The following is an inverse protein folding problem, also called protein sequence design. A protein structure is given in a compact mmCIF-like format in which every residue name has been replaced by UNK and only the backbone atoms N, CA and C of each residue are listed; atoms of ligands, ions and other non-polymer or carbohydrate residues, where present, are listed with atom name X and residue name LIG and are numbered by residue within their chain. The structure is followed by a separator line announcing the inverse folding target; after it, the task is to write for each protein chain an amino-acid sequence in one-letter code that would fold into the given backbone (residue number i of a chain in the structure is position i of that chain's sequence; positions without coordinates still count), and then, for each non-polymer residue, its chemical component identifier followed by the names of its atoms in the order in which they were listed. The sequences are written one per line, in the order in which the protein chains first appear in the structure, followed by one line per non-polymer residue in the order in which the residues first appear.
data_IF_961581472269
#
_entry.id   IF_961581472269
#
_cell.length_a   1.000
_cell.length_b   1.000
_cell.length_c   1.000
_cell.angle_alpha   90.00
_cell.angle_beta   90.00
_cell.angle_gamma   90.00
#
_symmetry.space_group_name_H-M   'P 1'
#
loop_
_entity.id
_entity.type
_entity.pdbx_description
1 polymer ?
#
# COMPACT_ATOMS: atom_id res chain seq x y z
N UNK A 1 -6.35 1.07 11.89
CA UNK A 1 -4.95 1.46 11.60
C UNK A 1 -3.78 0.30 11.65
N UNK A 2 -3.43 -0.45 10.33
CA UNK A 2 -2.69 -1.97 10.24
C UNK A 2 -1.09 -1.71 9.83
N UNK A 3 -0.38 -1.95 9.90
CA UNK A 3 1.25 -2.11 9.46
C UNK A 3 0.76 -3.47 8.71
N UNK A 4 1.52 -3.51 7.63
CA UNK A 4 2.48 -5.18 6.69
C UNK A 4 3.55 -4.87 6.51
N UNK A 5 4.22 -5.93 7.43
CA UNK A 5 5.56 -6.10 7.63
C UNK A 5 6.08 -6.99 6.12
N UNK A 6 7.08 -6.95 5.28
CA UNK A 6 7.89 -7.35 3.97
C UNK A 6 9.19 -7.38 4.51
N UNK A 7 10.09 -8.36 3.61
CA UNK A 7 11.29 -8.19 3.82
C UNK A 7 12.26 -7.13 3.68
N UNK A 8 11.81 -5.87 2.79
CA UNK A 8 12.50 -4.87 2.45
C UNK A 8 11.88 -4.14 2.65
N UNK A 9 10.72 -3.89 3.15
CA UNK A 9 10.00 -2.95 3.17
C UNK A 9 8.80 -2.87 4.09
N UNK A 10 7.63 -1.95 4.79
CA UNK A 10 6.83 -1.92 5.21
C UNK A 10 5.56 -1.12 4.40
N UNK A 11 4.16 -1.68 4.84
CA UNK A 11 3.02 -0.96 4.39
C UNK A 11 2.10 -0.58 5.84
N UNK A 12 1.34 1.37 5.49
CA UNK A 12 0.97 1.66 6.82
C UNK A 12 -0.58 1.75 6.50
N UNK A 13 -1.48 1.61 7.14
CA UNK A 13 -2.61 1.91 6.38
C UNK A 13 -3.21 3.43 7.17
N UNK A 14 -3.35 4.73 6.23
CA UNK A 14 -3.70 5.87 6.82
C UNK A 14 -5.02 6.19 6.72
N UNK A 15 -5.82 6.89 7.07
CA UNK A 15 -6.66 7.45 6.90
C UNK A 15 -7.01 8.91 5.78
N UNK A 16 -7.93 8.80 5.24
CA UNK A 16 -7.50 9.50 3.60
C UNK A 16 -9.03 10.80 3.69
N UNK A 17 -9.69 9.49 3.44
CA UNK A 17 -11.06 10.37 2.43
C UNK A 17 -12.57 10.26 3.23
N UNK A 18 -13.03 10.72 4.24
CA UNK A 18 -13.87 9.97 4.84
C UNK A 18 -14.19 8.58 5.27
N UNK A 19 -14.28 7.65 4.85
CA UNK A 19 -14.19 6.51 5.26
C UNK A 19 -13.30 5.63 4.30
N UNK A 20 -12.72 6.36 3.49
CA UNK A 20 -11.47 5.48 2.72
C UNK A 20 -10.02 5.97 3.34
N UNK A 21 -9.27 4.96 3.11
CA UNK A 21 -7.92 4.69 3.97
C UNK A 21 -7.17 4.83 2.51
N UNK A 22 -6.04 5.29 3.15
CA UNK A 22 -4.59 5.32 1.71
C UNK A 22 -3.71 4.09 2.56
N UNK A 23 -2.63 3.68 1.73
CA UNK A 23 -1.56 2.55 2.45
C UNK A 23 -0.12 3.39 1.62
N UNK A 24 0.53 3.76 2.56
CA UNK A 24 1.89 4.17 2.50
C UNK A 24 2.70 3.12 2.49
N UNK A 25 3.78 3.21 1.54
CA UNK A 25 4.29 2.25 1.49
C UNK A 25 6.04 2.72 1.78
N UNK A 26 6.82 2.08 2.88
CA UNK A 26 7.90 2.74 3.14
C UNK A 26 9.28 1.85 3.17
N UNK A 27 10.47 2.35 2.66
CA UNK A 27 11.64 1.74 3.25
C UNK A 27 11.88 1.27 4.91
N UNK A 28 12.15 0.33 5.32
CA UNK A 28 12.81 -0.04 6.48
C UNK A 28 13.38 1.13 6.95
N UNK A 29 14.16 2.34 6.47
CA UNK A 29 14.64 3.00 6.90
C UNK A 29 13.35 4.44 6.91
N UNK A 30 12.11 4.08 7.10
CA UNK A 30 10.98 5.49 7.05
C UNK A 30 11.02 5.95 5.88
N UNK A 31 11.80 5.42 4.62
CA UNK A 31 11.45 6.36 3.43
C UNK A 31 10.40 6.29 2.85
N UNK A 32 9.26 7.43 2.26
CA UNK A 32 8.36 6.65 1.29
C UNK A 32 8.47 6.47 0.02
N UNK A 33 8.05 5.15 -0.46
CA UNK A 33 8.45 4.69 -1.58
C UNK A 33 6.87 5.14 -2.21
N UNK A 34 5.58 4.87 -2.07
CA UNK A 34 4.71 5.19 -3.11
C UNK A 34 3.81 5.10 -1.77
N UNK A 35 2.85 5.38 -2.24
CA UNK A 35 1.02 5.44 -1.85
C UNK A 35 -0.07 4.95 -2.68
N UNK A 36 -0.51 3.45 -2.37
CA UNK A 36 -2.05 3.30 -2.92
C UNK A 36 -3.14 3.97 -2.70
N UNK A 37 -3.89 4.61 -3.30
CA UNK A 37 -5.16 5.28 -3.15
C UNK A 37 -6.50 4.56 -3.39
N UNK A 38 -7.03 3.84 -3.18
CA UNK A 38 -8.51 2.84 -3.38
C UNK A 38 -9.16 4.01 -3.59
N UNK A 39 -9.85 3.88 -4.66
CA UNK A 39 -11.17 4.53 -5.75
C UNK A 39 -12.55 4.46 -4.65
N UNK A 40 -12.32 2.85 -4.28
CA UNK A 40 -13.45 2.86 -3.49
C UNK A 40 -13.61 2.38 -2.05
N UNK A 41 -14.84 2.02 -1.51
CA UNK A 41 -14.77 0.90 -0.06
C UNK A 41 -14.19 -0.66 -0.51
N UNK A 42 -15.04 -1.09 -1.45
CA UNK A 42 -14.67 -2.81 -2.24
C UNK A 42 -13.07 -2.69 -2.73
N UNK A 43 -12.29 -1.44 -3.42
CA UNK A 43 -11.16 -1.58 -3.42
C UNK A 43 -10.61 -1.29 -2.82
N UNK A 44 -10.37 -0.65 -1.47
CA UNK A 44 -9.45 -0.65 -0.47
C UNK A 44 -9.73 -2.40 0.48
N UNK A 45 -11.08 -2.85 0.32
CA UNK A 45 -11.22 -3.97 1.07
C UNK A 45 -10.52 -5.35 0.33
N UNK A 46 -10.41 -5.21 -1.47
CA UNK A 46 -9.17 -5.87 -1.81
C UNK A 46 -7.84 -5.69 -1.58
N UNK A 47 -7.39 -4.21 -1.49
CA UNK A 47 -6.10 -4.07 -1.13
C UNK A 47 -5.94 -4.95 0.66
N UNK A 48 -6.48 -4.61 1.32
CA UNK A 48 -6.20 -5.27 2.49
C UNK A 48 -6.08 -6.82 2.62
N UNK A 49 -7.21 -7.30 2.07
CA UNK A 49 -7.58 -8.97 1.97
C UNK A 49 -6.25 -9.35 1.00
N UNK A 50 -5.49 -8.61 -0.17
CA UNK A 50 -4.23 -8.99 -1.03
C UNK A 50 -3.07 -8.63 0.34
N UNK A 51 -2.93 -7.42 0.88
CA UNK A 51 -1.80 -7.46 1.85
C UNK A 51 -2.31 -8.38 3.08
N UNK A 52 -2.80 -8.60 3.39
CA UNK A 52 -3.19 -10.12 4.69
C UNK A 52 -2.94 -11.39 4.26
N UNK A 53 -3.03 -11.42 2.97
CA UNK A 53 -2.75 -12.94 2.25
C UNK A 53 -0.83 -12.83 1.64
N UNK A 54 -0.33 -11.58 2.09
CA UNK A 54 1.39 -11.89 1.97
C UNK A 54 1.16 -10.89 0.75
N UNK A 55 0.64 -10.71 0.35
CA UNK A 55 0.79 -10.24 -1.72
C UNK A 55 1.84 -8.92 -1.58
N UNK A 56 2.38 -9.30 -2.67
CA UNK A 56 3.59 -8.09 -2.83
C UNK A 56 2.90 -6.77 -3.33
N UNK A 57 3.41 -5.58 -3.34
CA UNK A 57 2.71 -4.31 -3.85
C UNK A 57 4.04 -4.15 -5.18
N UNK A 58 4.66 -4.89 -5.65
CA UNK A 58 5.39 -4.39 -6.55
C UNK A 58 4.81 -4.42 -7.65
N UNK A 59 4.63 -3.98 -8.64
CA UNK A 59 4.32 -3.69 -9.91
C UNK A 59 2.29 -3.41 -10.00
N UNK A 60 2.07 -3.29 -8.57
CA UNK A 60 0.97 -2.87 -8.75
C UNK A 60 0.39 -1.38 -8.83
N UNK A 61 -1.12 -0.89 -9.85
CA UNK A 61 -1.05 0.38 -10.20
C UNK A 61 -1.97 1.08 -8.66
N UNK A 62 -1.02 2.20 -8.48
CA UNK A 62 -1.38 2.77 -7.23
C UNK A 62 -2.51 3.77 -7.30
N UNK A 63 -3.30 3.91 -7.88
CA UNK A 63 -5.12 4.67 -8.04
C UNK A 63 -4.71 5.90 -8.42
N UNK A 64 -3.52 6.15 -9.08
CA UNK A 64 -3.29 7.54 -9.88
C UNK A 64 -2.66 7.37 -11.37
N UNK A 65 -2.53 6.22 -11.82
CA UNK A 65 -2.35 5.84 -13.19
C UNK A 65 -1.43 5.36 -12.92
N UNK A 66 -0.09 5.35 -11.80
CA UNK A 66 0.87 4.48 -11.68
C UNK A 66 1.39 3.25 -11.16
N UNK A 67 2.67 2.60 -11.69
CA UNK A 67 2.92 1.33 -11.22
C UNK A 67 4.03 1.39 -10.50
N UNK A 68 3.99 0.54 -8.97
CA UNK A 68 4.94 1.06 -7.88
C UNK A 68 5.76 0.25 -7.96
N UNK A 69 6.79 0.92 -7.65
CA UNK A 69 8.41 0.17 -8.19
C UNK A 69 9.10 0.17 -6.51
N UNK A 70 9.46 -0.86 -6.40
CA UNK A 70 9.88 -1.66 -5.00
C UNK A 70 11.54 -1.46 -5.06
N UNK A 71 12.18 -0.27 -4.42
CA UNK A 71 13.61 -0.52 -4.65
C UNK A 71 14.54 -2.09 -4.30
N UNK A 72 15.06 -2.53 -5.37
CA UNK A 72 15.95 -3.60 -4.94
C UNK A 72 15.04 -4.87 -4.80
N UNK A 73 13.59 -4.71 -5.35
CA UNK A 73 13.47 -6.34 -5.92
C UNK A 73 13.36 -6.68 -6.97
#
# INVERSE_FOLDING_TARGET
MRTWERDIYYIEEEAFDYSLHKFVVYTHDGDVIAEIVPNSIEDMEVVIADLNNGADVHGWENGQGETIVIPGR
#
